data_IF_503809324789
#
_entry.id   IF_503809324789
#
_cell.length_a   1.000
_cell.length_b   1.000
_cell.length_c   1.000
_cell.angle_alpha   90.00
_cell.angle_beta   90.00
_cell.angle_gamma   90.00
#
_symmetry.space_group_name_H-M   'P 1'
#
loop_
_entity.id
_entity.type
_entity.pdbx_description
1 polymer ?
#
# COMPACT_ATOMS: atom_id res chain seq x y z
N UNK A 1 -18.33 13.71 -12.62
CA UNK A 1 -17.97 14.76 -11.93
C UNK A 1 -18.05 14.43 -10.43
N UNK A 2 -16.95 14.69 -9.72
CA UNK A 2 -16.22 13.96 -8.84
C UNK A 2 -17.03 15.04 -7.13
N UNK A 3 -17.28 14.03 -6.15
CA UNK A 3 -17.04 15.00 -5.19
C UNK A 3 -16.05 14.84 -4.32
N UNK A 4 -15.93 15.46 -3.27
CA UNK A 4 -14.89 15.94 -2.12
C UNK A 4 -15.97 16.66 -0.68
N UNK A 5 -15.64 15.35 -0.15
CA UNK A 5 -16.06 15.63 1.64
C UNK A 5 -14.61 15.55 2.69
N UNK A 6 -14.90 16.62 3.19
CA UNK A 6 -14.09 16.42 4.69
C UNK A 6 -14.55 16.22 5.57
N UNK A 7 -14.36 15.03 6.60
CA UNK A 7 -14.84 14.79 7.63
C UNK A 7 -14.34 15.36 8.59
N UNK A 8 -14.98 15.13 9.87
CA UNK A 8 -14.78 15.87 11.12
C UNK A 8 -13.26 16.01 11.34
N UNK A 9 -12.54 14.27 11.46
CA UNK A 9 -11.13 14.06 12.17
C UNK A 9 -10.16 14.69 10.67
N UNK A 10 -10.68 15.18 9.80
CA UNK A 10 -9.76 15.52 8.52
C UNK A 10 -9.25 14.67 7.35
N UNK A 11 -9.65 13.61 7.68
CA UNK A 11 -9.56 12.84 5.77
C UNK A 11 -10.71 13.84 5.27
N UNK A 12 -10.07 13.12 4.21
CA UNK A 12 -10.80 13.47 2.60
C UNK A 12 -10.73 12.31 2.06
N UNK A 13 -12.33 12.55 1.63
CA UNK A 13 -13.15 11.57 0.70
C UNK A 13 -13.38 12.02 -0.73
N UNK A 14 -12.49 10.89 -1.47
CA UNK A 14 -13.02 11.73 -3.52
C UNK A 14 -13.42 10.42 -3.67
N UNK A 15 -14.81 10.80 -4.66
CA UNK A 15 -15.36 10.15 -5.00
C UNK A 15 -16.15 10.33 -6.37
N UNK A 16 -16.05 9.57 -7.42
CA UNK A 16 -16.50 9.71 -8.77
C UNK A 16 -17.47 8.53 -9.01
N UNK A 17 -18.51 9.02 -9.31
CA UNK A 17 -19.51 7.73 -9.71
C UNK A 17 -19.27 7.92 -11.15
N UNK A 18 -19.22 6.79 -11.76
CA UNK A 18 -19.18 6.31 -13.30
C UNK A 18 -20.34 5.46 -13.88
N UNK A 19 -21.57 5.88 -14.01
CA UNK A 19 -22.96 5.15 -13.71
C UNK A 19 -22.56 3.91 -14.44
N UNK A 20 -22.08 3.64 -15.68
CA UNK A 20 -22.02 2.41 -16.57
C UNK A 20 -21.27 1.63 -16.27
N UNK A 21 -20.16 1.65 -15.17
CA UNK A 21 -19.05 0.73 -14.34
C UNK A 21 -19.89 0.25 -13.72
N UNK A 22 -19.69 -1.03 -13.68
CA UNK A 22 -20.41 -2.36 -12.69
C UNK A 22 -18.89 -2.62 -11.62
N UNK A 23 -18.15 -2.16 -11.73
CA UNK A 23 -17.29 -1.89 -10.66
C UNK A 23 -16.28 -0.81 -9.69
N UNK A 24 -15.71 -1.06 -8.92
CA UNK A 24 -15.30 -0.07 -8.04
C UNK A 24 -13.92 -0.12 -7.65
N UNK A 25 -13.09 1.05 -7.57
CA UNK A 25 -12.04 0.86 -7.20
C UNK A 25 -11.65 2.20 -5.67
N UNK A 26 -11.46 1.43 -4.39
CA UNK A 26 -11.48 1.92 -3.43
C UNK A 26 -9.66 2.29 -3.44
N UNK A 27 -9.40 3.56 -2.35
CA UNK A 27 -7.91 3.21 -1.87
C UNK A 27 -8.08 4.01 -0.76
N UNK A 28 -7.17 4.24 0.28
CA UNK A 28 -6.42 4.79 0.53
C UNK A 28 -4.95 5.43 1.02
N UNK A 29 -5.10 6.70 0.53
CA UNK A 29 -3.86 7.12 -0.16
C UNK A 29 -2.97 7.98 1.15
N UNK A 30 -1.75 7.42 1.65
CA UNK A 30 -1.23 8.28 2.52
C UNK A 30 -0.14 9.41 1.83
N UNK A 31 -0.25 10.61 2.62
CA UNK A 31 0.81 11.72 2.04
C UNK A 31 2.48 11.40 2.65
N UNK A 32 2.64 10.22 2.83
CA UNK A 32 4.26 9.81 3.38
C UNK A 32 4.72 8.45 2.28
N UNK A 33 6.25 8.48 2.19
CA UNK A 33 6.72 8.05 1.36
C UNK A 33 8.49 8.13 1.98
N UNK A 34 9.08 7.53 0.90
CA UNK A 34 10.46 7.37 1.31
C UNK A 34 11.43 8.68 1.74
N UNK A 35 10.87 10.06 1.12
CA UNK A 35 10.96 11.12 1.43
C UNK A 35 10.86 11.73 2.60
N UNK A 36 9.94 11.05 3.43
CA UNK A 36 9.28 11.38 4.49
C UNK A 36 10.05 10.94 5.93
N UNK A 37 11.46 10.26 5.19
CA UNK A 37 12.43 9.29 6.51
C UNK A 37 13.47 9.90 6.90
N UNK A 38 14.12 9.08 7.52
CA UNK A 38 15.98 9.80 7.93
C UNK A 38 16.45 8.85 7.95
N UNK A 39 17.71 8.58 7.90
CA UNK A 39 18.71 7.65 7.96
C UNK A 39 18.62 6.39 8.59
N UNK A 40 17.64 6.65 9.92
CA UNK A 40 17.77 5.57 10.45
C UNK A 40 16.31 4.42 10.57
N UNK A 41 15.89 5.35 9.62
CA UNK A 41 14.42 4.60 9.14
C UNK A 41 14.02 4.48 7.71
N UNK A 42 15.36 4.48 7.34
CA UNK A 42 15.20 4.27 5.53
C UNK A 42 14.73 3.20 5.14
N UNK A 43 13.42 3.05 4.33
CA UNK A 43 13.21 2.23 3.64
C UNK A 43 11.61 1.53 4.69
N UNK A 44 11.32 2.49 5.71
CA UNK A 44 10.37 2.39 6.82
C UNK A 44 8.59 2.03 6.54
N UNK A 45 8.69 3.19 5.66
CA UNK A 45 7.56 3.38 4.42
C UNK A 45 7.27 2.22 3.46
N UNK A 46 8.33 1.65 2.82
CA UNK A 46 8.01 0.37 2.12
C UNK A 46 7.42 -1.03 2.77
N UNK A 47 8.28 -0.83 4.09
CA UNK A 47 8.68 -1.94 4.92
C UNK A 47 7.08 -2.41 5.49
N UNK A 48 6.36 -1.09 6.14
CA UNK A 48 4.95 -1.34 6.42
C UNK A 48 4.04 -1.48 5.77
N UNK A 49 3.97 -0.98 4.71
CA UNK A 49 3.25 -1.27 3.24
C UNK A 49 3.62 -2.92 3.48
N UNK A 50 4.26 -3.43 2.69
CA UNK A 50 3.93 -5.42 2.95
C UNK A 50 3.93 -5.65 4.46
N UNK A 51 3.72 -5.07 5.83
CA UNK A 51 3.33 -6.15 6.75
C UNK A 51 1.71 -5.73 7.09
N UNK A 52 1.23 -4.44 6.05
CA UNK A 52 -0.13 -4.69 6.41
C UNK A 52 -0.86 -5.65 5.96
N UNK A 53 0.18 -6.42 4.93
CA UNK A 53 -0.52 -7.66 4.13
C UNK A 53 0.01 -9.04 5.46
N UNK A 54 0.18 -9.23 6.56
CA UNK A 54 0.86 -10.09 6.96
C UNK A 54 -0.03 -11.01 8.10
N UNK A 55 -1.07 -9.86 8.54
CA UNK A 55 -2.07 -10.39 9.20
C UNK A 55 -2.93 -8.65 9.85
N UNK A 56 -3.63 -9.03 10.62
CA UNK A 56 -4.33 -8.14 11.42
C UNK A 56 -5.28 -8.85 12.88
N UNK A 57 -5.69 -7.71 13.99
CA UNK A 57 -5.85 -8.83 14.82
C UNK A 57 -7.56 -10.00 14.40
N UNK A 58 -7.67 -9.80 13.16
CA UNK A 58 -9.39 -10.33 12.95
C UNK A 58 -9.12 -11.28 11.65
N UNK A 59 -7.76 -11.02 11.09
CA UNK A 59 -8.00 -12.57 9.97
C UNK A 59 -5.81 -12.40 9.62
N UNK A 60 -5.55 -13.59 9.32
CA UNK A 60 -4.65 -13.42 8.58
C UNK A 60 -4.11 -13.45 7.43
N UNK A 61 -2.81 -12.94 6.61
CA UNK A 61 -2.55 -12.61 5.66
C UNK A 61 -3.51 -13.60 4.93
N UNK A 62 -3.77 -15.16 4.91
CA UNK A 62 -4.19 -15.90 3.87
C UNK A 62 -5.47 -15.74 3.50
N UNK A 63 -6.66 -15.33 5.18
CA UNK A 63 -8.01 -14.92 5.18
C UNK A 63 -8.15 -13.27 4.71
N UNK A 64 -6.86 -12.46 4.68
CA UNK A 64 -6.92 -11.15 3.72
C UNK A 64 -7.41 -11.48 2.37
N UNK A 65 -5.95 -12.20 1.92
CA UNK A 65 -6.09 -12.73 0.09
C UNK A 65 -7.38 -13.40 0.38
N UNK A 66 -7.92 -14.53 0.39
CA UNK A 66 -9.17 -15.24 0.39
C UNK A 66 -10.16 -14.64 0.34
N UNK A 67 -10.40 -13.30 1.22
CA UNK A 67 -11.67 -12.44 1.23
C UNK A 67 -11.68 -11.51 -0.20
N UNK A 68 -10.59 -11.16 -0.73
CA UNK A 68 -11.03 -10.63 -2.00
C UNK A 68 -10.63 -11.51 -3.32
N UNK A 69 -9.69 -12.85 -3.07
CA UNK A 69 -10.15 -13.40 -4.66
C UNK A 69 -11.17 -14.03 -4.45
N UNK A 70 -11.72 -14.27 -3.76
CA UNK A 70 -13.50 -15.32 -3.97
C UNK A 70 -13.98 -14.17 -4.32
N UNK A 71 -13.94 -12.77 -4.16
CA UNK A 71 -15.18 -11.96 -5.11
C UNK A 71 -14.75 -11.45 -6.26
N UNK A 72 -13.54 -11.84 -6.92
CA UNK A 72 -12.83 -11.78 -8.30
C UNK A 72 -12.34 -10.28 -7.71
N UNK A 73 -11.69 -9.88 -6.58
CA UNK A 73 -11.13 -8.37 -6.79
C UNK A 73 -9.80 -8.28 -6.59
N UNK A 74 -9.19 -7.37 -6.58
CA UNK A 74 -7.65 -7.38 -6.66
C UNK A 74 -7.19 -6.41 -5.43
N UNK A 75 -6.27 -7.08 -4.75
CA UNK A 75 -5.76 -6.09 -3.50
C UNK A 75 -4.23 -5.99 -3.92
N UNK A 76 -4.36 -4.66 -3.57
CA UNK A 76 -3.00 -4.35 -3.77
C UNK A 76 -1.91 -2.91 -3.38
N UNK A 77 -0.48 -2.61 -3.12
CA UNK A 77 -0.18 -1.46 -2.61
C UNK A 77 0.84 -1.12 -3.27
N UNK A 78 1.08 0.40 -3.54
CA UNK A 78 2.22 0.81 -3.58
C UNK A 78 3.05 1.90 -2.69
N UNK A 79 4.11 1.98 -2.43
CA UNK A 79 5.19 2.99 -2.03
C UNK A 79 6.09 4.03 -2.85
N UNK A 80 5.37 5.40 -2.73
CA UNK A 80 6.33 6.29 -3.52
C UNK A 80 7.08 6.74 -3.09
N UNK A 81 7.95 8.06 -3.69
CA UNK A 81 8.70 8.97 -1.97
C UNK A 81 7.57 9.82 -1.98
N UNK A 82 6.47 10.64 -1.81
CA UNK A 82 5.96 11.09 -0.86
C UNK A 82 4.41 10.41 -0.86
N UNK A 83 4.03 8.97 -1.46
CA UNK A 83 2.95 8.86 -0.86
C UNK A 83 2.91 7.18 -1.03
N UNK A 84 2.08 7.16 0.08
CA UNK A 84 1.84 4.94 0.15
C UNK A 84 -0.06 5.16 -0.17
N UNK A 85 -0.22 4.23 -1.39
CA UNK A 85 -1.21 3.46 -1.60
C UNK A 85 -1.81 2.34 -1.33
N UNK A 86 -2.63 1.71 -0.85
CA UNK A 86 -3.16 0.93 -0.40
C UNK A 86 -4.63 0.88 -0.86
N UNK A 87 -4.94 -0.32 -2.11
CA UNK A 87 -5.75 -0.02 -2.68
C UNK A 87 -6.94 -1.58 -3.19
N UNK A 88 -7.97 -1.30 -3.12
CA UNK A 88 -8.74 -2.76 -3.64
C UNK A 88 -9.43 -2.29 -4.95
N UNK A 89 -10.00 -3.18 -6.06
CA UNK A 89 -10.84 -3.19 -6.96
C UNK A 89 -11.55 -4.59 -7.25
N UNK A 90 -12.78 -4.38 -7.09
CA UNK A 90 -13.55 -5.39 -7.25
C UNK A 90 -14.82 -4.91 -7.85
N UNK A 91 -15.88 -5.87 -7.98
CA UNK A 91 -17.60 -5.68 -8.89
C UNK A 91 -18.31 -4.45 -7.33
N UNK A 92 -19.32 -3.97 -8.01
CA UNK A 92 -19.81 -2.57 -7.10
C UNK A 92 -20.43 -3.48 -5.80
N UNK A 93 -21.30 -5.07 -6.45
CA UNK A 93 -22.00 -5.84 -5.04
C UNK A 93 -21.02 -5.83 -4.19
N UNK A 94 -20.13 -5.99 -4.53
CA UNK A 94 -18.38 -6.69 -3.03
C UNK A 94 -17.59 -5.06 -2.68
N UNK A 95 -18.30 -3.99 -2.84
CA UNK A 95 -17.85 -2.76 -2.56
C UNK A 95 -17.54 -2.89 -1.22
N UNK A 96 -18.43 -2.68 -0.20
CA UNK A 96 -18.65 -2.96 1.44
C UNK A 96 -17.25 -4.05 1.79
N UNK A 97 -17.21 -5.27 1.17
CA UNK A 97 -16.16 -6.02 1.32
C UNK A 97 -14.92 -5.65 1.43
N UNK A 98 -14.71 -5.18 0.17
CA UNK A 98 -13.28 -4.53 -0.07
C UNK A 98 -12.64 -3.65 0.63
N UNK A 99 -13.93 -2.30 1.41
CA UNK A 99 -13.82 -1.44 1.84
C UNK A 99 -13.57 -1.98 3.51
N UNK A 100 -14.15 -3.30 3.99
CA UNK A 100 -13.70 -3.98 5.23
C UNK A 100 -12.48 -4.22 5.47
N UNK A 101 -12.30 -5.10 4.31
CA UNK A 101 -10.83 -5.42 4.56
C UNK A 101 -9.71 -4.65 4.38
N UNK A 102 -9.89 -3.42 3.05
CA UNK A 102 -9.03 -2.46 3.49
C UNK A 102 -8.77 -1.65 5.03
N UNK A 103 -10.17 -1.52 5.63
CA UNK A 103 -10.12 -1.19 7.18
C UNK A 103 -9.18 -1.91 7.92
N UNK A 104 -9.55 -3.08 7.84
CA UNK A 104 -9.20 -3.74 8.97
C UNK A 104 -7.74 -4.11 8.64
N UNK A 105 -7.17 -4.20 7.71
CA UNK A 105 -5.65 -4.28 7.19
C UNK A 105 -4.84 -2.42 8.05
N UNK A 106 -5.59 -1.46 7.53
CA UNK A 106 -4.92 -0.19 7.85
C UNK A 106 -5.42 0.04 9.16
N UNK A 107 -6.49 -0.13 9.98
CA UNK A 107 -6.53 0.15 11.82
C UNK A 107 -5.43 -1.59 12.47
N UNK A 108 -5.51 -2.41 12.10
CA UNK A 108 -5.77 -3.66 12.91
C UNK A 108 -4.75 -4.50 12.86
N UNK A 109 -3.86 -4.17 11.82
CA UNK A 109 -2.90 -4.82 10.73
C UNK A 109 -1.81 -5.18 12.28
N UNK A 110 -1.33 -6.51 12.41
CA UNK A 110 -0.40 -7.59 13.48
C UNK A 110 1.20 -6.92 12.86
N UNK A 111 2.61 -6.87 13.71
CA UNK A 111 3.33 -6.75 13.66
C UNK A 111 3.95 -7.48 14.40
N UNK A 112 3.69 -9.07 13.96
CA UNK A 112 4.29 -10.04 14.77
C UNK A 112 5.91 -10.08 14.31
N UNK A 113 6.46 -10.44 15.42
CA UNK A 113 8.02 -10.17 15.17
C UNK A 113 8.65 -11.57 14.57
N UNK A 114 8.10 -12.60 14.48
CA UNK A 114 8.13 -13.57 13.47
C UNK A 114 8.01 -12.87 11.67
N UNK A 115 6.68 -12.79 11.59
CA UNK A 115 6.30 -12.15 10.50
C UNK A 115 7.65 -11.11 9.83
N UNK A 116 7.87 -9.97 10.83
CA UNK A 116 8.65 -8.41 10.42
C UNK A 116 9.98 -9.82 9.96
N UNK A 117 10.82 -11.07 10.81
CA UNK A 117 11.87 -11.60 10.48
C UNK A 117 12.15 -12.66 9.23
N UNK A 118 10.74 -12.65 8.61
CA UNK A 118 10.36 -13.28 7.10
C UNK A 118 10.54 -12.39 5.92
N UNK A 119 9.59 -11.08 6.62
CA UNK A 119 9.40 -9.69 5.74
C UNK A 119 10.65 -9.28 4.81
N UNK A 120 11.60 -8.97 6.28
CA UNK A 120 13.12 -8.41 5.75
C UNK A 120 13.99 -9.47 4.59
N UNK A 121 13.41 -10.38 4.71
CA UNK A 121 14.27 -11.13 4.14
C UNK A 121 13.60 -11.24 2.58
N UNK A 122 12.61 -11.10 2.27
CA UNK A 122 11.60 -10.68 1.18
C UNK A 122 11.67 -9.62 0.46
N UNK A 123 12.00 -8.67 1.39
CA UNK A 123 12.21 -7.50 0.93
C UNK A 123 13.88 -7.43 0.72
N UNK A 124 14.70 -8.31 0.91
CA UNK A 124 16.39 -8.03 0.24
C UNK A 124 16.28 -8.67 -0.54
N UNK A 125 15.83 -9.56 -0.96
CA UNK A 125 15.36 -10.20 -2.23
C UNK A 125 14.80 -9.40 -2.95
N UNK A 126 14.07 -8.90 -3.02
CA UNK A 126 13.24 -7.04 -3.86
C UNK A 126 14.29 -6.39 -4.20
N UNK A 127 15.12 -6.07 -3.14
CA UNK A 127 15.99 -4.96 -3.44
C UNK A 127 17.44 -5.53 -4.50
N UNK A 128 17.88 -6.94 -4.47
CA UNK A 128 18.61 -7.56 -5.14
C UNK A 128 18.10 -7.61 -6.52
N UNK A 129 16.46 -8.18 -6.86
CA UNK A 129 16.29 -8.09 -7.50
C UNK A 129 16.04 -6.58 -8.77
N UNK A 130 16.08 -5.66 -8.42
CA UNK A 130 16.49 -4.37 -8.39
C UNK A 130 17.61 -3.58 -8.86
N UNK A 131 18.75 -3.96 -8.20
CA UNK A 131 19.98 -4.03 -8.72
C UNK A 131 20.60 -4.62 -9.71
N UNK A 132 19.74 -6.19 -9.83
CA UNK A 132 20.18 -6.84 -11.22
C UNK A 132 18.96 -6.57 -12.33
N UNK A 133 18.42 -5.21 -12.21
CA UNK A 133 17.70 -4.88 -13.56
C UNK A 133 18.36 -3.65 -13.38
N UNK A 134 19.15 -3.47 -15.01
CA UNK A 134 19.88 -1.91 -15.00
C UNK A 134 18.85 -1.39 -16.01
N UNK A 135 17.45 -1.12 -15.98
CA UNK A 135 16.61 -0.82 -16.31
C UNK A 135 16.27 0.32 -15.24
N UNK A 136 15.77 -0.11 -13.77
CA UNK A 136 15.22 0.32 -12.92
C UNK A 136 16.74 1.05 -12.21
N UNK A 137 17.74 0.20 -11.68
CA UNK A 137 18.99 0.69 -11.06
C UNK A 137 19.69 2.46 -11.24
N UNK A 138 19.47 2.50 -13.11
CA UNK A 138 20.02 3.64 -13.46
C UNK A 138 18.76 4.84 -12.59
N UNK A 139 17.18 4.10 -12.83
CA UNK A 139 16.80 5.57 -12.16
C UNK A 139 17.00 5.84 -10.50
N UNK A 140 17.61 4.93 -9.64
CA UNK A 140 17.83 5.06 -8.34
C UNK A 140 19.44 6.01 -8.78
N UNK A 141 20.29 5.60 -9.57
CA UNK A 141 21.61 6.07 -9.35
C UNK A 141 21.27 7.64 -9.98
N UNK A 142 20.61 7.98 -11.03
CA UNK A 142 20.24 9.01 -11.64
C UNK A 142 19.57 10.20 -10.19
N UNK A 143 19.13 9.30 -9.35
CA UNK A 143 18.01 9.95 -8.12
C UNK A 143 19.03 10.34 -7.13
N UNK A 144 19.65 9.57 -6.70
CA UNK A 144 20.99 9.96 -6.07
C UNK A 144 21.85 10.87 -6.28
N UNK A 145 22.46 10.77 -7.43
CA UNK A 145 22.91 11.82 -8.25
C UNK A 145 22.46 13.35 -8.22
N UNK A 146 21.51 13.02 -8.25
CA UNK A 146 20.69 14.60 -8.27
C UNK A 146 20.32 15.25 -7.05
N UNK A 147 20.15 14.35 -6.29
CA UNK A 147 19.49 14.32 -5.09
C UNK A 147 20.08 14.74 -3.39
N UNK A 148 21.86 14.22 -3.84
CA UNK A 148 23.01 13.67 -3.11
C UNK A 148 22.77 14.42 -2.20
N UNK A 149 21.87 15.42 -1.18
CA UNK A 149 22.26 16.98 0.33
C UNK A 149 20.94 16.72 0.38
N UNK A 150 19.96 15.83 0.23
CA UNK A 150 18.71 16.09 -0.26
C UNK A 150 17.67 15.14 0.25
N UNK A 151 16.77 14.71 0.92
CA UNK A 151 15.75 13.60 1.48
C UNK A 151 14.76 13.54 -0.04
#
# INVERSE_FOLDING_TARGET
MYKRIKLENGIRVVCERIPYLRSVSIGIWVGTGSRSENPSNNGISHFIEHMLFKGTDNRSAREIADSIDSIGGQLNAFTGKECTCYYAKTLDSHADIALDVLSDMFFNSRFEEKDIEIEKKVILEEIGMYEDSPEELVHDILSETVWRITP
#
